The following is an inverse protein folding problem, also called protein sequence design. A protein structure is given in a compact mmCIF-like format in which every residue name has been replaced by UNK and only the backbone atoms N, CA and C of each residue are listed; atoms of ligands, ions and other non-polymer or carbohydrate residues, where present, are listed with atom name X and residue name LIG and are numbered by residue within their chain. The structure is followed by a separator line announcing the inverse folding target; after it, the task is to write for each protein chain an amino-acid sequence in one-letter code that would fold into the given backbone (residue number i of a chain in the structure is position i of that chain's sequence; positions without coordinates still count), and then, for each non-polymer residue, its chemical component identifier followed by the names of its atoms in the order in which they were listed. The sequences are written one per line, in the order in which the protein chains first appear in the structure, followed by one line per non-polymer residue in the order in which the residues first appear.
data_IF_599045412997
#
_entry.id   IF_599045412997
#
_cell.length_a   1.000
_cell.length_b   1.000
_cell.length_c   1.000
_cell.angle_alpha   90.00
_cell.angle_beta   90.00
_cell.angle_gamma   90.00
#
_symmetry.space_group_name_H-M   'P 1'
#
loop_
_entity.id
_entity.type
_entity.pdbx_description
1 polymer ?
#
# COMPACT_ATOMS: atom_id res chain seq x y z
N UNK A 1 9.53 16.11 -17.16
CA UNK A 1 8.91 15.86 -16.33
C UNK A 1 9.42 14.03 -16.39
N UNK A 2 9.57 13.72 -14.94
CA UNK A 2 10.10 12.65 -14.63
C UNK A 2 9.23 11.85 -14.97
N UNK A 3 9.65 10.70 -15.71
CA UNK A 3 8.18 9.43 -16.07
C UNK A 3 7.96 8.69 -14.51
N UNK A 4 6.73 8.36 -14.06
CA UNK A 4 6.29 7.82 -13.28
C UNK A 4 6.98 6.18 -13.07
N UNK A 5 6.98 6.19 -12.03
CA UNK A 5 8.24 4.33 -11.94
C UNK A 5 6.89 3.54 -12.26
N UNK A 6 7.34 2.49 -12.69
CA UNK A 6 6.56 1.34 -12.45
C UNK A 6 5.90 0.96 -10.97
N UNK A 7 4.40 0.33 -11.15
CA UNK A 7 4.32 -0.55 -9.96
C UNK A 7 5.16 -1.31 -9.50
N UNK A 8 5.37 -1.08 -7.93
CA UNK A 8 5.85 -2.22 -7.33
C UNK A 8 5.37 -3.57 -6.73
N UNK A 9 5.95 -4.72 -6.87
CA UNK A 9 5.05 -6.02 -6.91
C UNK A 9 6.03 -6.57 -5.22
N UNK A 10 4.84 -6.94 -4.77
CA UNK A 10 5.87 -7.75 -3.62
C UNK A 10 6.50 -8.93 -4.57
N UNK A 11 7.97 -9.55 -3.45
CA UNK A 11 8.36 -10.93 -3.66
C UNK A 11 7.75 -12.08 -3.65
N UNK A 12 8.10 -13.05 -3.93
CA UNK A 12 7.45 -14.11 -3.97
C UNK A 12 8.31 -15.56 -3.25
N UNK A 13 7.72 -15.99 -2.09
CA UNK A 13 8.81 -17.63 -1.71
C UNK A 13 8.52 -18.23 -3.59
N UNK A 14 9.41 -18.96 -3.39
CA UNK A 14 9.88 -20.25 -4.47
C UNK A 14 8.94 -20.98 -4.67
N UNK A 15 8.68 -21.68 -6.26
CA UNK A 15 7.80 -22.87 -5.94
C UNK A 15 8.26 -24.10 -4.73
N UNK A 16 9.15 -24.21 -4.59
CA UNK A 16 9.67 -25.16 -3.84
C UNK A 16 9.24 -24.91 -2.10
N UNK A 17 9.91 -23.76 -1.98
CA UNK A 17 9.49 -22.96 -0.72
C UNK A 17 7.61 -23.30 -0.78
N UNK A 18 7.10 -22.67 -1.12
CA UNK A 18 5.62 -23.00 -1.11
C UNK A 18 4.88 -23.96 -0.70
N UNK A 19 5.78 -25.35 -1.72
CA UNK A 19 5.94 -26.50 -1.32
C UNK A 19 6.60 -27.27 -0.03
N UNK A 20 7.13 -26.58 0.52
CA UNK A 20 7.58 -27.12 1.36
C UNK A 20 7.01 -26.57 3.15
N UNK A 21 6.04 -25.39 3.28
CA UNK A 21 5.62 -24.65 3.93
C UNK A 21 4.31 -24.14 3.70
N UNK A 22 3.85 -23.75 5.04
CA UNK A 22 2.23 -23.03 5.12
C UNK A 22 2.80 -21.72 5.11
N UNK A 23 3.96 -21.19 5.20
CA UNK A 23 4.40 -19.41 4.97
C UNK A 23 3.31 -18.82 4.31
N UNK A 24 3.71 -17.19 4.32
CA UNK A 24 2.82 -16.53 3.53
C UNK A 24 3.87 -16.75 2.39
N UNK A 25 2.79 -16.53 1.23
CA UNK A 25 3.20 -16.26 -0.20
C UNK A 25 4.21 -15.30 -1.09
N UNK A 26 3.38 -14.28 -0.13
CA UNK A 26 3.76 -12.55 -0.85
C UNK A 26 4.75 -12.30 0.47
N UNK A 27 6.39 -11.77 0.21
CA UNK A 27 6.70 -11.37 1.33
C UNK A 27 6.19 -9.65 1.43
N UNK A 28 6.30 -9.16 2.68
CA UNK A 28 6.51 -7.96 2.98
C UNK A 28 7.16 -7.20 2.15
N UNK A 29 6.69 -5.93 2.01
CA UNK A 29 7.66 -4.91 1.16
C UNK A 29 9.55 -4.60 2.13
N UNK A 30 10.30 -4.49 1.84
CA UNK A 30 11.49 -4.27 2.64
C UNK A 30 11.19 -2.24 2.25
N UNK A 31 11.67 -1.90 3.07
CA UNK A 31 11.71 -0.37 3.51
C UNK A 31 12.11 0.49 2.30
N UNK A 32 13.04 -0.23 1.39
CA UNK A 32 13.39 0.82 0.19
C UNK A 32 12.15 0.20 -0.70
N UNK A 33 11.48 -0.91 -0.88
CA UNK A 33 10.36 -0.85 -1.67
C UNK A 33 9.40 -0.31 -1.29
N UNK A 34 8.42 0.08 0.01
CA UNK A 34 8.06 0.60 0.54
C UNK A 34 7.66 2.23 0.00
N UNK A 35 9.20 2.53 -0.18
CA UNK A 35 9.42 4.10 0.73
C UNK A 35 9.23 4.67 -1.26
N UNK A 36 10.18 3.97 -2.67
CA UNK A 36 9.55 3.45 -3.85
C UNK A 36 8.37 3.59 -4.43
N UNK A 37 7.45 3.03 -3.63
CA UNK A 37 6.14 3.12 -4.21
C UNK A 37 5.61 3.97 -3.15
N UNK A 38 5.49 4.55 -1.84
CA UNK A 38 5.08 6.05 -1.75
C UNK A 38 5.39 6.67 -2.03
N UNK A 39 6.41 6.77 -3.10
CA UNK A 39 6.94 8.20 -3.66
C UNK A 39 5.71 8.47 -5.05
N UNK A 40 5.68 7.31 -5.17
CA UNK A 40 4.33 7.20 -6.61
C UNK A 40 3.19 8.26 -5.96
N UNK A 41 3.20 7.95 -5.24
CA UNK A 41 1.68 8.55 -4.76
C UNK A 41 1.13 10.13 -4.84
N UNK A 42 0.28 10.81 -6.01
CA UNK A 42 0.48 12.11 -6.10
C UNK A 42 -0.51 12.91 -5.38
N UNK A 43 -0.68 12.29 -3.84
CA UNK A 43 -1.18 13.58 -3.18
C UNK A 43 -2.39 13.75 -2.97
N UNK A 44 -3.57 13.10 -4.20
CA UNK A 44 -4.48 13.78 -4.56
C UNK A 44 -5.33 14.78 -3.54
N UNK A 45 -4.56 15.23 -2.70
CA UNK A 45 -5.68 16.24 -2.16
C UNK A 45 -5.96 15.88 -1.21
N UNK A 46 -7.33 16.88 -0.40
CA UNK A 46 -8.23 16.49 0.85
C UNK A 46 -9.43 16.10 0.34
N UNK A 47 -9.67 15.32 -0.71
CA UNK A 47 -10.22 14.34 -1.70
C UNK A 47 -10.08 13.50 -2.06
N UNK A 48 -9.08 12.90 -1.87
CA UNK A 48 -8.85 11.43 -2.08
C UNK A 48 -9.37 10.47 -2.37
N UNK A 49 -9.88 10.06 -3.65
CA UNK A 49 -10.35 8.76 -4.29
C UNK A 49 -10.18 7.86 -3.82
N UNK A 50 -9.04 7.70 -2.89
CA UNK A 50 -8.71 6.05 -2.68
C UNK A 50 -9.02 5.90 -0.80
N UNK A 51 -8.92 7.51 -0.06
CA UNK A 51 -9.80 7.43 1.09
C UNK A 51 -10.88 7.38 1.45
N UNK A 52 -11.90 7.77 -0.15
CA UNK A 52 -12.95 7.93 0.20
C UNK A 52 -13.86 6.28 -0.49
N UNK A 53 -12.85 5.49 -1.40
CA UNK A 53 -13.35 4.18 -2.02
C UNK A 53 -13.18 3.46 -0.40
N UNK A 54 -12.64 3.96 0.53
CA UNK A 54 -11.93 3.01 1.61
C UNK A 54 -13.53 2.97 2.31
N UNK A 55 -13.66 1.65 2.93
CA UNK A 55 -15.12 1.59 3.57
C UNK A 55 -14.97 2.06 5.09
N UNK A 56 -13.80 2.27 5.60
CA UNK A 56 -13.47 2.92 6.72
C UNK A 56 -12.58 4.03 6.22
N UNK A 57 -12.80 4.90 5.12
CA UNK A 57 -12.56 6.33 5.04
C UNK A 57 -10.80 6.62 5.70
N UNK A 58 -9.88 5.51 5.36
CA UNK A 58 -8.39 5.37 6.38
C UNK A 58 -7.66 6.54 5.36
N UNK A 59 -7.15 7.55 6.55
CA UNK A 59 -5.96 8.06 6.21
C UNK A 59 -4.89 7.82 4.79
N UNK A 60 -4.87 7.57 3.69
CA UNK A 60 -4.38 6.74 3.10
C UNK A 60 -3.08 7.73 2.74
N UNK A 61 -3.61 8.66 2.00
CA UNK A 61 -2.40 9.58 1.60
C UNK A 61 -1.25 9.99 2.53
N UNK A 62 -1.66 10.32 3.44
CA UNK A 62 -1.59 10.96 4.70
C UNK A 62 -0.44 10.19 5.35
N UNK A 63 -0.98 8.66 5.82
CA UNK A 63 -0.14 7.85 5.84
C UNK A 63 0.87 7.25 5.17
N UNK A 64 0.77 7.03 3.70
CA UNK A 64 1.54 7.15 2.77
C UNK A 64 3.07 7.80 2.94
N UNK A 65 2.22 9.20 2.81
CA UNK A 65 3.93 10.76 3.04
C UNK A 65 4.20 9.96 4.36
N UNK A 66 3.86 9.82 5.26
CA UNK A 66 5.06 9.39 6.37
C UNK A 66 5.70 8.09 5.61
N UNK A 67 5.43 7.02 5.17
CA UNK A 67 6.17 6.42 4.80
C UNK A 67 7.41 6.83 3.96
N UNK A 68 7.31 7.81 2.95
CA UNK A 68 8.38 8.58 2.27
C UNK A 68 8.93 9.21 3.19
N UNK A 69 8.64 9.85 4.63
CA UNK A 69 9.51 10.27 5.34
C UNK A 69 10.11 9.69 6.09
N UNK A 70 9.99 8.26 6.03
CA UNK A 70 10.60 7.63 6.97
C UNK A 70 9.96 7.12 8.33
N UNK A 71 8.92 8.06 8.88
CA UNK A 71 8.13 8.61 9.64
C UNK A 71 7.27 7.40 9.74
N UNK A 72 7.95 5.75 10.33
CA UNK A 72 7.02 4.69 10.39
C UNK A 72 6.09 4.69 11.63
N UNK A 73 6.75 5.39 12.42
CA UNK A 73 6.00 5.28 13.84
C UNK A 73 4.52 6.49 13.33
N UNK A 74 4.49 7.08 13.01
CA UNK A 74 3.53 8.33 12.21
C UNK A 74 2.44 7.55 11.31
N UNK A 75 2.92 6.79 10.51
CA UNK A 75 2.33 6.41 9.43
C UNK A 75 1.67 5.33 10.44
N UNK A 76 1.76 4.40 11.20
CA UNK A 76 1.29 3.42 11.64
C UNK A 76 0.21 3.82 12.73
N UNK A 77 0.56 5.18 13.58
CA UNK A 77 -0.76 5.68 14.03
C UNK A 77 -1.72 6.37 13.28
N UNK A 78 -1.55 7.15 12.67
CA UNK A 78 -2.67 7.15 11.17
C UNK A 78 -3.10 6.29 10.91
N UNK A 79 -2.59 4.97 10.11
CA UNK A 79 -3.39 4.12 9.78
C UNK A 79 -4.55 3.50 10.84
N UNK A 80 -4.06 3.64 12.08
CA UNK A 80 -4.69 2.83 13.06
C UNK A 80 -5.81 4.52 13.89
N UNK A 81 -6.01 5.07 13.09
CA UNK A 81 -7.37 6.24 13.89
C UNK A 81 -8.36 5.66 13.23
N UNK A 82 -8.68 5.07 12.14
CA UNK A 82 -9.52 4.43 11.46
C UNK A 82 -9.83 3.04 11.15
N UNK A 83 -8.41 2.39 11.61
CA UNK A 83 -8.77 0.85 11.06
C UNK A 83 -7.67 -0.16 12.14
N UNK A 84 -8.40 -0.59 13.19
CA UNK A 84 -7.91 -0.99 14.16
C UNK A 84 -7.54 -3.14 13.65
N UNK A 85 -6.65 -2.95 12.19
CA UNK A 85 -6.27 -4.51 11.88
C UNK A 85 -5.71 -4.12 10.74
N UNK A 86 -4.54 -3.48 10.31
CA UNK A 86 -4.42 -2.96 9.45
C UNK A 86 -3.28 -4.20 8.93
N UNK A 87 -2.79 -4.99 9.70
CA UNK A 87 -1.76 -6.31 9.17
C UNK A 87 -3.12 -7.09 8.90
N UNK A 88 -4.53 -7.44 8.84
CA UNK A 88 -5.16 -8.21 8.26
C UNK A 88 -5.71 -7.73 7.15
N UNK A 89 -6.36 -6.02 7.11
CA UNK A 89 -7.18 -5.54 5.83
C UNK A 89 -5.68 -5.14 4.82
N UNK A 90 -4.67 -5.11 5.40
CA UNK A 90 -3.04 -4.88 4.18
C UNK A 90 -3.56 -6.12 3.37
N UNK A 91 -3.81 -7.51 4.07
CA UNK A 91 -3.78 -8.37 3.24
C UNK A 91 -4.78 -9.54 2.51
N UNK A 92 -6.74 -9.25 3.22
CA UNK A 92 -7.54 -9.78 2.64
C UNK A 92 -8.42 -8.93 2.04
N UNK A 93 -8.29 -7.09 2.19
CA UNK A 93 -9.24 -6.18 0.98
C UNK A 93 -9.02 -6.86 0.26
N UNK A 94 -10.10 -6.87 -0.70
CA UNK A 94 -10.15 -7.05 -2.50
C UNK A 94 -9.67 -5.15 -2.94
N UNK A 95 -8.38 -4.84 -2.81
CA UNK A 95 -7.82 -3.30 -2.99
C UNK A 95 -7.92 -2.72 -4.35
N UNK A 96 -8.22 -4.12 -5.40
CA UNK A 96 -8.32 -3.59 -6.79
C UNK A 96 -9.67 -3.47 -6.88
N UNK A 97 -10.65 -3.48 -6.17
CA UNK A 97 -11.95 -2.82 -6.17
C UNK A 97 -12.62 -2.14 -5.15
N UNK A 98 -11.60 -1.41 -4.47
CA UNK A 98 -11.44 -0.44 -3.02
C UNK A 98 -10.26 0.93 -3.59
N UNK A 99 -9.44 1.10 -2.89
CA UNK A 99 -8.38 1.88 -2.77
C UNK A 99 -7.63 2.21 -3.99
N UNK A 100 -6.82 0.82 -4.47
CA UNK A 100 -5.84 0.61 -5.30
C UNK A 100 -7.09 0.62 -6.79
N UNK A 101 -8.29 0.13 -6.60
CA UNK A 101 -9.07 0.41 -8.06
C UNK A 101 -9.22 2.10 -8.38
N UNK A 102 -9.28 2.57 -7.07
CA UNK A 102 -9.65 4.04 -7.26
C UNK A 102 -8.48 5.12 -7.29
N UNK A 103 -7.44 4.57 -7.37
CA UNK A 103 -6.30 4.85 -7.62
C UNK A 103 -6.41 5.66 -9.04
N UNK A 104 -5.79 7.38 -9.18
CA UNK A 104 -5.79 7.62 -10.36
C UNK A 104 -4.30 7.57 -10.90
N UNK A 105 -3.59 6.85 -10.41
CA UNK A 105 -2.42 6.39 -11.59
C UNK A 105 -3.25 4.99 -11.92
N UNK A 106 -3.83 4.31 -12.11
CA UNK A 106 -4.42 3.16 -12.46
C UNK A 106 -4.28 2.66 -13.80
N UNK A 107 -4.73 3.56 -14.37
CA UNK A 107 -4.94 3.02 -15.50
C UNK A 107 -3.93 3.78 -16.90
N UNK A 108 -2.88 4.14 -16.43
CA UNK A 108 -1.80 4.78 -17.35
C UNK A 108 -0.32 4.33 -16.49
N UNK A 109 -0.30 4.04 -15.40
CA UNK A 109 0.59 3.83 -14.50
C UNK A 109 0.36 2.45 -13.81
N UNK A 110 -0.35 2.04 -12.99
CA UNK A 110 -0.66 1.02 -12.64
C UNK A 110 -0.77 1.58 -11.36
N UNK A 111 -1.78 1.35 -10.21
CA UNK A 111 -2.32 2.27 -9.00
C UNK A 111 -0.95 1.70 -7.98
N UNK A 112 -0.84 2.89 -6.82
CA UNK A 112 -0.03 2.59 -5.62
C UNK A 112 -0.14 0.98 -5.03
N UNK A 113 0.46 0.22 -4.76
CA UNK A 113 0.22 -1.05 -3.94
C UNK A 113 0.46 -0.80 -2.21
N UNK A 114 -1.15 0.41 -2.48
CA UNK A 114 -1.62 0.41 -0.80
C UNK A 114 -1.69 -0.61 -0.11
N UNK A 115 -2.22 -1.71 -0.51
CA UNK A 115 -2.28 -2.87 0.59
C UNK A 115 -0.80 -3.46 1.16
N UNK A 116 0.22 -3.74 -0.19
CA UNK A 116 1.09 -4.00 0.54
C UNK A 116 2.26 -3.13 1.40
N UNK A 117 1.57 -1.69 1.12
CA UNK A 117 2.85 -0.19 1.93
C UNK A 117 1.70 -0.14 3.21
N UNK A 118 0.35 -0.44 3.95
CA UNK A 118 -0.51 -0.77 5.13
C UNK A 118 0.32 -2.27 5.13
N UNK A 119 0.53 -3.32 4.58
CA UNK A 119 1.17 -4.55 5.53
C UNK A 119 2.39 -4.13 5.96
N UNK A 120 3.19 -3.14 5.33
CA UNK A 120 4.73 -2.96 5.46
C UNK A 120 4.70 -2.39 6.66
N UNK A 121 3.86 -0.95 7.54
CA UNK A 121 3.59 0.00 8.50
C UNK A 121 3.26 -1.01 9.67
#
# INVERSE_FOLDING_TARGET
MAATPPRGEPDKLTAEARRANFAEIYLPFTAGQANREAERCLKCGEHSICEWTCPLHNHIPQWIERVKEGDIAAAVELSHQTNCLPEITGRVCPQDRLCEGACTLRDEHGSVTIGNIERYI
#
